data_IF_015409779566
#
_entry.id   IF_015409779566
#
_cell.length_a   1.000
_cell.length_b   1.000
_cell.length_c   1.000
_cell.angle_alpha   90.00
_cell.angle_beta   90.00
_cell.angle_gamma   90.00
#
_symmetry.space_group_name_H-M   'P 1'
#
loop_
_entity.id
_entity.type
_entity.pdbx_description
1 polymer ?
#
# COMPACT_ATOMS: atom_id res chain seq x y z
N UNK A 1 -12.72 25.28 -5.79
CA UNK A 1 -12.31 24.44 -4.57
C UNK A 1 -11.34 23.95 -5.06
N UNK A 2 -10.49 22.91 -4.94
CA UNK A 2 -9.55 21.88 -5.90
C UNK A 2 -10.42 20.53 -5.53
N UNK A 3 -10.76 19.74 -6.25
CA UNK A 3 -11.10 18.09 -6.34
C UNK A 3 -10.13 17.41 -5.73
N UNK A 4 -9.20 17.56 -5.56
CA UNK A 4 -7.61 16.30 -4.72
C UNK A 4 -8.04 17.11 -3.44
N UNK A 5 -8.42 18.23 -2.58
CA UNK A 5 -8.72 18.19 -1.01
C UNK A 5 -10.15 17.44 -1.04
N UNK A 6 -11.10 17.50 -1.59
CA UNK A 6 -12.30 16.64 -1.49
C UNK A 6 -11.89 15.06 -1.78
N UNK A 7 -11.67 14.38 -2.76
CA UNK A 7 -11.09 13.28 -2.49
C UNK A 7 -9.96 13.10 -1.29
N UNK A 8 -8.87 13.97 -0.60
CA UNK A 8 -8.23 13.38 0.49
C UNK A 8 -8.95 13.15 1.58
N UNK A 9 -10.47 14.64 1.53
CA UNK A 9 -11.10 14.38 2.75
C UNK A 9 -12.15 12.85 2.96
N UNK A 10 -12.42 12.71 1.73
CA UNK A 10 -13.27 11.45 1.13
C UNK A 10 -12.58 10.22 1.93
N UNK A 11 -10.92 10.33 1.02
CA UNK A 11 -10.41 9.25 1.44
C UNK A 11 -9.89 8.06 2.90
N UNK A 12 -9.63 10.09 3.73
CA UNK A 12 -9.35 9.72 5.16
C UNK A 12 -10.48 9.92 6.39
N UNK A 13 -11.23 11.18 5.60
CA UNK A 13 -12.36 11.07 6.88
C UNK A 13 -13.39 10.37 7.20
N UNK A 14 -13.47 9.56 5.85
CA UNK A 14 -14.82 8.58 6.26
C UNK A 14 -14.25 7.67 6.89
N UNK A 15 -15.24 6.51 7.27
CA UNK A 15 -15.10 5.29 8.35
C UNK A 15 -14.05 4.24 7.28
N UNK A 16 -14.07 4.37 5.92
CA UNK A 16 -13.10 3.75 4.80
C UNK A 16 -11.61 4.37 5.42
N UNK A 17 -11.43 5.50 5.59
CA UNK A 17 -10.25 6.38 5.74
C UNK A 17 -9.14 5.89 6.26
N UNK A 18 -9.89 5.11 8.19
CA UNK A 18 -8.96 4.23 9.05
C UNK A 18 -7.84 3.26 7.76
N UNK A 19 -8.76 2.45 7.37
CA UNK A 19 -8.24 1.59 6.14
C UNK A 19 -7.08 1.87 5.99
N UNK A 20 -6.73 3.23 5.10
CA UNK A 20 -6.26 3.42 4.16
C UNK A 20 -4.74 4.31 4.80
N UNK A 21 -5.52 4.92 5.97
CA UNK A 21 -4.28 5.66 7.40
C UNK A 21 -3.44 4.51 7.77
N UNK A 22 -4.19 3.17 8.43
CA UNK A 22 -3.26 2.19 8.84
C UNK A 22 -2.24 1.18 7.60
N UNK A 23 -2.57 0.96 6.58
CA UNK A 23 -2.14 0.23 5.44
C UNK A 23 -0.68 1.60 5.43
N UNK A 24 -1.36 3.09 5.31
CA UNK A 24 -0.56 3.57 4.72
C UNK A 24 0.95 4.15 6.12
N UNK A 25 0.21 3.79 7.29
CA UNK A 25 1.57 3.63 8.54
C UNK A 25 2.01 2.80 8.50
N UNK A 26 1.42 1.21 7.98
CA UNK A 26 2.23 0.29 7.57
C UNK A 26 3.57 0.54 6.74
N UNK A 27 3.28 0.96 5.60
CA UNK A 27 4.26 0.98 4.46
C UNK A 27 5.65 0.96 5.03
N UNK A 28 6.67 0.22 4.87
CA UNK A 28 8.07 0.47 5.06
C UNK A 28 8.87 1.82 4.51
N UNK A 29 8.36 2.48 3.32
CA UNK A 29 8.94 3.23 2.37
C UNK A 29 8.49 4.47 3.24
N UNK A 30 7.23 4.16 4.01
CA UNK A 30 6.89 5.65 4.58
C UNK A 30 7.07 5.42 6.47
N UNK A 31 7.45 4.69 6.73
CA UNK A 31 7.80 4.62 8.30
C UNK A 31 8.81 5.94 8.91
N UNK A 32 9.83 6.43 8.46
CA UNK A 32 10.88 7.08 8.22
C UNK A 32 10.53 8.10 7.51
N UNK A 33 9.49 9.15 7.07
CA UNK A 33 9.10 9.57 6.64
C UNK A 33 8.30 11.02 7.13
N UNK A 34 9.19 12.29 7.08
CA UNK A 34 8.40 13.44 7.40
C UNK A 34 6.72 13.28 7.06
N UNK A 35 6.19 13.10 6.73
CA UNK A 35 4.36 12.75 6.33
C UNK A 35 4.03 12.39 7.63
N UNK A 36 4.42 11.53 8.54
CA UNK A 36 3.60 11.26 9.74
C UNK A 36 4.58 11.63 10.86
N UNK A 37 5.46 12.02 10.68
CA UNK A 37 5.95 12.95 11.91
C UNK A 37 5.66 14.24 11.89
N UNK A 38 5.00 14.85 13.35
CA UNK A 38 5.08 16.32 13.35
C UNK A 38 5.85 16.62 13.65
N UNK A 39 6.17 17.58 12.63
CA UNK A 39 6.95 18.57 12.38
C UNK A 39 8.37 19.51 13.69
N UNK A 40 7.62 19.00 14.66
CA UNK A 40 7.75 19.72 16.01
C UNK A 40 8.65 18.31 16.95
N UNK A 41 9.27 17.15 16.55
CA UNK A 41 10.00 16.23 16.85
C UNK A 41 11.22 16.58 16.23
N UNK A 42 11.44 16.86 15.13
CA UNK A 42 12.96 17.08 14.92
C UNK A 42 13.92 17.58 15.94
N UNK A 43 13.32 18.88 15.99
CA UNK A 43 14.07 19.75 17.15
C UNK A 43 14.07 18.95 18.49
N UNK A 44 13.44 18.52 18.74
CA UNK A 44 13.75 17.40 20.26
C UNK A 44 14.70 16.49 19.49
N UNK A 45 14.99 16.03 18.68
CA UNK A 45 16.01 14.77 18.62
C UNK A 45 17.90 15.19 18.65
N UNK A 46 17.72 16.25 18.23
CA UNK A 46 19.14 17.11 18.60
C UNK A 46 19.84 16.86 19.81
N UNK A 47 18.57 17.63 20.44
CA UNK A 47 19.24 17.26 22.27
C UNK A 47 19.02 16.13 23.16
N UNK A 48 19.65 15.24 22.26
CA UNK A 48 19.23 14.05 23.11
C UNK A 48 21.07 12.81 23.12
N UNK A 49 21.81 13.81 22.59
CA UNK A 49 23.55 13.49 21.99
C UNK A 49 23.34 12.94 23.43
N UNK A 50 22.88 13.59 25.02
CA UNK A 50 23.92 13.67 26.14
C UNK A 50 23.27 12.56 27.02
N UNK A 51 21.94 11.89 26.83
CA UNK A 51 21.35 10.77 28.21
C UNK A 51 22.00 9.48 27.56
N UNK A 52 23.20 8.74 28.23
CA UNK A 52 23.11 7.12 28.78
C UNK A 52 22.01 6.56 29.00
N UNK A 53 21.55 5.82 27.66
CA UNK A 53 20.30 4.56 28.37
C UNK A 53 20.65 3.58 29.09
N UNK A 54 20.92 4.04 30.62
CA UNK A 54 20.62 2.69 31.54
C UNK A 54 20.13 1.94 31.39
N UNK A 55 20.17 0.46 31.12
CA UNK A 55 19.46 -0.77 30.82
C UNK A 55 18.28 -1.24 31.91
N UNK A 56 17.21 -1.12 31.75
CA UNK A 56 16.42 -1.78 32.46
C UNK A 56 14.97 -1.77 31.23
N UNK A 57 14.37 -2.89 31.08
CA UNK A 57 13.61 -3.33 30.02
C UNK A 57 12.28 -2.81 30.11
N UNK A 58 11.60 -2.30 31.10
CA UNK A 58 10.53 -2.02 31.72
C UNK A 58 9.48 -1.17 30.93
N UNK A 59 8.43 -1.94 30.25
CA UNK A 59 7.57 -1.42 29.37
C UNK A 59 7.55 -0.08 29.01
N UNK A 60 8.78 0.23 27.67
CA UNK A 60 9.05 1.41 27.53
C UNK A 60 7.42 2.26 27.11
N UNK A 61 7.05 3.09 27.63
CA UNK A 61 5.92 3.88 27.54
C UNK A 61 5.93 4.50 25.90
N UNK A 62 4.74 3.94 25.49
CA UNK A 62 4.33 4.83 23.91
C UNK A 62 3.59 6.52 24.07
N UNK A 63 3.84 6.87 25.42
CA UNK A 63 3.48 8.52 26.20
C UNK A 63 4.12 9.20 25.22
N UNK A 64 5.19 9.08 24.71
CA UNK A 64 6.07 9.97 23.57
C UNK A 64 5.41 9.80 21.75
N UNK A 65 5.39 8.34 21.82
CA UNK A 65 4.53 8.26 20.25
C UNK A 65 3.05 8.65 19.97
N UNK A 66 2.30 8.68 21.07
CA UNK A 66 0.93 9.06 21.26
C UNK A 66 1.04 10.72 21.67
N UNK A 67 1.82 11.25 22.14
CA UNK A 67 1.94 12.77 21.63
C UNK A 67 2.63 13.25 20.23
N UNK A 68 3.30 12.69 20.26
CA UNK A 68 4.33 13.06 18.98
C UNK A 68 3.16 12.64 17.88
N UNK A 69 3.38 11.35 17.65
CA UNK A 69 2.43 10.95 16.05
C UNK A 69 0.75 10.63 16.43
N UNK A 70 -0.28 11.39 15.91
CA UNK A 70 -1.67 11.28 16.27
C UNK A 70 -2.31 10.21 14.99
N UNK A 71 -1.33 10.04 14.16
CA UNK A 71 -1.39 8.70 13.00
C UNK A 71 -1.21 7.46 13.45
N UNK A 72 0.00 7.32 14.89
CA UNK A 72 0.36 5.93 16.00
C UNK A 72 -1.23 5.46 16.70
N UNK A 73 -1.78 6.74 16.69
CA UNK A 73 -3.28 6.39 17.82
C UNK A 73 -4.36 5.79 16.48
N UNK A 74 -4.72 6.78 15.66
CA UNK A 74 -5.65 6.28 14.79
C UNK A 74 -5.30 4.95 14.11
N UNK A 75 -4.16 4.67 13.68
CA UNK A 75 -3.20 3.33 12.78
C UNK A 75 -3.98 2.28 14.06
N UNK A 76 -3.64 2.51 15.35
CA UNK A 76 -3.35 1.54 16.21
C UNK A 76 -4.82 1.10 16.61
N UNK A 77 -5.89 2.35 16.78
CA UNK A 77 -7.31 1.98 17.32
C UNK A 77 -7.81 0.91 16.13
N UNK A 78 -7.33 1.18 14.76
CA UNK A 78 -7.78 0.50 13.58
C UNK A 78 -7.17 -1.02 13.50
N UNK A 79 -5.99 -0.92 13.81
CA UNK A 79 -5.32 -2.09 14.01
C UNK A 79 -5.65 -3.15 15.03
N UNK A 80 -6.30 -2.60 15.76
CA UNK A 80 -6.72 -3.34 16.85
C UNK A 80 -8.18 -4.18 16.64
N UNK A 81 -8.76 -3.46 16.35
CA UNK A 81 -10.12 -3.87 15.62
C UNK A 81 -9.91 -4.71 14.67
N UNK A 82 -9.00 -4.98 14.03
CA UNK A 82 -8.95 -5.98 12.62
C UNK A 82 -8.22 -7.20 13.23
N UNK A 83 -7.39 -6.72 14.26
CA UNK A 83 -7.07 -7.89 15.01
C UNK A 83 -7.92 -8.61 15.54
N UNK A 84 -8.94 -7.77 16.23
CA UNK A 84 -9.93 -8.78 16.80
C UNK A 84 -11.24 -9.42 15.68
N UNK A 85 -10.88 -8.56 14.63
CA UNK A 85 -12.16 -9.27 13.79
C UNK A 85 -10.92 -10.92 13.47
N UNK A 86 -9.59 -10.91 13.39
CA UNK A 86 -9.20 -11.75 12.71
C UNK A 86 -9.64 -12.96 13.77
N UNK A 87 -9.11 -12.63 15.31
CA UNK A 87 -9.38 -13.42 16.26
C UNK A 87 -10.73 -13.95 17.13
N UNK A 88 -11.83 -13.22 16.02
CA UNK A 88 -13.00 -13.69 16.64
C UNK A 88 -13.65 -14.53 15.30
N UNK A 89 -12.72 -14.54 14.24
CA UNK A 89 -12.96 -15.30 13.22
C UNK A 89 -12.85 -17.06 13.27
N UNK A 90 -11.35 -16.79 14.01
CA UNK A 90 -10.47 -17.62 14.27
C UNK A 90 -9.65 -18.08 15.32
N UNK A 91 -10.12 -18.48 16.75
CA UNK A 91 -9.09 -18.03 17.92
C UNK A 91 -8.67 -18.93 18.21
N UNK A 92 -8.80 -20.08 17.39
CA UNK A 92 -7.11 -21.43 17.55
C UNK A 92 -6.35 -21.38 16.55
N UNK A 93 -6.52 -20.68 15.67
CA UNK A 93 -5.05 -19.94 14.82
C UNK A 93 -3.76 -20.15 15.45
N UNK A 94 -3.02 -20.61 15.00
CA UNK A 94 -1.29 -20.99 14.66
C UNK A 94 -0.41 -19.68 15.38
N UNK A 95 -1.11 -18.30 14.67
CA UNK A 95 -0.64 -16.96 15.01
C UNK A 95 -0.99 -16.91 16.45
N UNK A 96 -2.06 -17.61 17.08
CA UNK A 96 -2.56 -16.72 18.80
C UNK A 96 -1.89 -17.86 19.81
N UNK A 97 -1.74 -19.28 19.13
CA UNK A 97 -1.54 -20.07 20.22
C UNK A 97 -0.80 -19.91 21.33
N UNK A 98 0.63 -19.25 20.46
CA UNK A 98 1.28 -18.60 21.97
C UNK A 98 0.58 -17.41 23.14
N UNK A 99 -0.67 -17.02 23.44
CA UNK A 99 -1.10 -16.54 23.83
C UNK A 99 -2.32 -16.68 25.03
N UNK A 100 -2.36 -16.89 25.86
CA UNK A 100 -3.41 -17.49 27.00
C UNK A 100 -4.86 -16.40 26.54
N UNK A 101 -4.76 -15.02 26.75
CA UNK A 101 -5.73 -14.05 26.70
C UNK A 101 -5.93 -13.33 25.80
N UNK A 102 -6.88 -12.63 25.14
CA UNK A 102 -6.91 -11.27 24.43
C UNK A 102 -6.11 -10.08 24.77
N UNK A 103 -6.20 -10.07 26.06
CA UNK A 103 -5.13 -9.14 26.76
C UNK A 103 -3.85 -9.55 26.63
N UNK A 104 -3.17 -10.53 26.31
CA UNK A 104 -1.76 -10.34 25.97
C UNK A 104 -1.46 -10.44 24.56
N UNK A 105 -2.37 -10.56 23.74
CA UNK A 105 -2.05 -10.50 22.27
C UNK A 105 -2.10 -8.55 22.05
N UNK A 106 -3.28 -8.04 22.88
CA UNK A 106 -3.34 -6.87 22.34
C UNK A 106 -1.97 -6.28 23.26
N UNK A 107 -1.37 -6.48 24.31
CA UNK A 107 -0.31 -6.02 24.95
C UNK A 107 0.95 -6.58 24.19
N UNK A 108 0.78 -7.79 23.79
CA UNK A 108 2.00 -8.48 22.21
C UNK A 108 1.98 -7.16 21.54
N UNK A 109 0.77 -6.94 20.70
CA UNK A 109 0.73 -6.31 19.57
C UNK A 109 1.27 -5.29 19.43
N UNK A 110 0.91 -4.30 21.10
CA UNK A 110 0.85 -2.63 21.20
C UNK A 110 2.57 -3.03 20.99
N UNK A 111 3.29 -3.54 21.62
CA UNK A 111 4.97 -3.58 21.79
C UNK A 111 5.31 -4.21 20.20
N UNK A 112 4.72 -4.69 19.45
CA UNK A 112 5.32 -4.99 18.25
C UNK A 112 5.02 -3.77 17.02
N UNK A 113 3.88 -2.70 17.60
CA UNK A 113 3.69 -1.17 16.77
C UNK A 113 4.81 -0.26 17.17
N UNK A 114 4.81 -0.79 18.73
CA UNK A 114 5.69 0.64 19.22
C UNK A 114 7.17 0.48 18.66
N UNK A 115 7.80 -0.78 18.47
CA UNK A 115 8.93 -1.42 17.87
C UNK A 115 9.29 -1.47 16.20
N UNK A 116 7.65 -1.19 15.84
CA UNK A 116 7.76 -1.08 14.35
C UNK A 116 7.76 0.50 14.08
N UNK A 117 7.20 1.08 15.00
CA UNK A 117 7.39 2.56 14.90
C UNK A 117 8.68 3.83 14.71
N UNK A 118 9.39 3.05 15.93
CA UNK A 118 10.55 3.24 16.47
C UNK A 118 12.09 2.54 15.52
N UNK A 119 11.58 2.02 14.47
CA UNK A 119 12.24 1.07 13.45
C UNK A 119 13.40 0.48 14.50
N UNK A 120 13.07 -0.23 15.18
CA UNK A 120 13.77 -1.03 16.42
C UNK A 120 13.80 -2.50 15.56
N UNK A 121 14.69 -3.10 16.18
CA UNK A 121 14.87 -5.12 16.29
C UNK A 121 13.14 -5.47 16.49
N UNK A 122 12.79 -6.58 15.40
CA UNK A 122 13.10 -6.91 14.52
C UNK A 122 13.50 -6.42 12.93
N UNK A 123 11.98 -4.71 13.11
CA UNK A 123 11.68 -4.17 11.87
C UNK A 123 12.58 -3.26 11.27
N UNK A 124 14.25 -2.94 12.05
CA UNK A 124 15.01 -2.40 11.58
C UNK A 124 15.62 -3.08 9.98
N UNK A 125 15.39 -4.62 9.64
CA UNK A 125 15.86 -5.31 8.96
C UNK A 125 15.13 -4.60 7.37
N UNK A 126 15.17 -4.47 6.23
CA UNK A 126 14.55 -4.09 5.31
C UNK A 126 14.87 -5.41 4.24
N UNK A 127 15.19 -6.67 4.00
CA UNK A 127 16.17 -7.22 2.98
C UNK A 127 16.50 -6.97 1.87
N UNK A 128 15.87 -5.86 1.53
CA UNK A 128 15.74 -5.28 0.09
C UNK A 128 14.54 -5.63 -0.91
N UNK A 129 13.54 -6.59 -0.34
CA UNK A 129 12.05 -6.77 -0.97
C UNK A 129 11.94 -6.49 -1.91
N UNK A 130 11.51 -6.92 -3.13
CA UNK A 130 11.37 -6.36 -4.05
C UNK A 130 9.64 -5.56 -3.97
N UNK A 131 8.87 -5.99 -3.26
CA UNK A 131 7.56 -5.80 -2.89
C UNK A 131 7.23 -5.75 -1.24
N UNK A 132 6.36 -4.97 -0.96
CA UNK A 132 5.84 -4.56 0.76
C UNK A 132 5.70 -6.31 0.90
N UNK A 133 4.65 -6.75 0.15
CA UNK A 133 3.92 -8.17 0.65
C UNK A 133 4.98 -9.25 1.10
N UNK A 134 6.39 -9.33 0.27
CA UNK A 134 7.37 -10.01 0.71
C UNK A 134 8.08 -9.41 1.94
N UNK A 135 8.28 -8.55 2.58
CA UNK A 135 8.29 -7.82 3.83
C UNK A 135 7.69 -8.22 4.57
N UNK A 136 6.41 -8.40 4.48
CA UNK A 136 5.65 -8.99 5.64
C UNK A 136 5.74 -10.00 5.55
N UNK A 137 5.68 -11.15 4.47
CA UNK A 137 5.94 -12.71 4.86
C UNK A 137 7.40 -12.85 5.27
N UNK A 138 8.71 -12.10 4.98
CA UNK A 138 9.36 -12.46 5.66
C UNK A 138 9.53 -11.97 7.11
N UNK A 139 8.40 -11.35 7.28
CA UNK A 139 8.50 -10.91 9.16
C UNK A 139 7.66 -12.01 9.75
N UNK A 140 6.61 -12.68 9.07
CA UNK A 140 5.81 -13.64 9.66
C UNK A 140 6.54 -14.96 10.41
N UNK A 141 7.52 -15.61 10.02
CA UNK A 141 8.39 -16.30 10.66
C UNK A 141 9.58 -15.85 12.19
N UNK A 142 8.94 -14.39 12.45
CA UNK A 142 9.57 -13.81 13.84
C UNK A 142 8.92 -13.71 15.01
N UNK A 143 8.66 -14.44 16.27
CA UNK A 143 7.56 -14.35 17.08
C UNK A 143 7.50 -12.68 17.35
N UNK A 144 8.61 -12.10 17.56
CA UNK A 144 8.73 -10.45 17.65
C UNK A 144 8.13 -9.48 16.86
N UNK A 145 7.62 -9.95 15.50
CA UNK A 145 6.71 -9.13 14.74
C UNK A 145 4.96 -9.93 14.16
N UNK A 146 5.38 -11.59 14.32
CA UNK A 146 3.82 -12.10 14.07
C UNK A 146 2.82 -11.58 13.59
N UNK A 147 1.94 -10.97 14.88
CA UNK A 147 0.90 -10.47 14.70
C UNK A 147 0.43 -8.75 13.75
N UNK A 148 1.57 -7.96 13.76
CA UNK A 148 1.47 -6.81 12.92
C UNK A 148 1.73 -7.12 11.61
N UNK A 149 2.69 -8.34 11.21
CA UNK A 149 3.35 -9.13 10.19
C UNK A 149 2.01 -9.72 9.37
N UNK A 150 1.06 -10.65 9.76
CA UNK A 150 -0.33 -11.09 9.40
C UNK A 150 -0.95 -9.85 9.34
N UNK A 151 -0.88 -9.11 10.01
CA UNK A 151 -1.86 -7.22 9.96
C UNK A 151 -1.39 -7.01 8.47
N UNK A 152 -0.01 -6.91 8.65
CA UNK A 152 0.45 -5.76 6.85
C UNK A 152 0.54 -7.17 6.16
N UNK A 153 0.31 -7.85 6.01
CA UNK A 153 0.11 -9.11 4.94
C UNK A 153 -1.69 -8.91 4.59
N UNK A 154 -2.38 -8.60 5.62
CA UNK A 154 -3.46 -8.61 5.15
C UNK A 154 -3.97 -7.02 4.61
N UNK A 155 -3.87 -6.08 5.06
CA UNK A 155 -3.68 -4.56 4.37
C UNK A 155 -2.69 -4.19 3.18
N UNK A 156 -1.84 -4.95 2.39
CA UNK A 156 -1.10 -4.98 1.42
C UNK A 156 -1.67 -6.23 0.19
N UNK A 157 -3.01 -6.64 0.43
CA UNK A 157 -3.50 -7.99 0.40
C UNK A 157 -4.99 -7.19 -0.27
N UNK A 158 -5.18 -5.68 -0.01
CA UNK A 158 -6.53 -5.35 -0.19
C UNK A 158 -5.90 -3.98 -1.17
N UNK A 159 -6.42 -4.33 -2.64
CA UNK A 159 -6.35 -3.92 -3.94
C UNK A 159 -7.12 -2.18 -3.74
N UNK A 160 -6.34 -0.97 -3.03
CA UNK A 160 -7.03 0.48 -2.74
C UNK A 160 -7.45 1.25 -4.20
N UNK A 161 -7.78 0.21 -5.25
CA UNK A 161 -8.56 0.82 -6.51
C UNK A 161 -9.58 0.42 -6.89
N UNK A 162 -10.88 0.48 -6.76
CA UNK A 162 -11.99 -0.17 -7.13
C UNK A 162 -11.89 -0.30 -8.81
N UNK A 163 -10.96 0.22 -9.71
CA UNK A 163 -10.95 0.13 -11.42
C UNK A 163 -10.64 -1.17 -11.37
N UNK A 164 -10.21 -2.10 -10.60
CA UNK A 164 -10.04 -3.58 -10.64
C UNK A 164 -11.03 -4.12 -10.77
N UNK A 165 -12.24 -3.57 -10.31
CA UNK A 165 -13.91 -4.22 -10.29
C UNK A 165 -14.40 -3.16 -11.37
N UNK A 166 -13.99 -2.15 -11.74
CA UNK A 166 -14.60 -1.44 -12.90
C UNK A 166 -14.08 -2.34 -14.35
N UNK A 167 -13.52 -2.83 -14.08
CA UNK A 167 -12.72 -3.30 -15.63
C UNK A 167 -13.36 -4.38 -15.49
N UNK A 168 -13.66 -5.35 -14.73
CA UNK A 168 -14.47 -6.25 -14.02
C UNK A 168 -15.98 -6.40 -15.35
N UNK A 169 -16.62 -5.21 -14.35
CA UNK A 169 -17.59 -4.70 -14.72
C UNK A 169 -17.98 -3.74 -16.32
N UNK A 170 -17.07 -3.51 -16.88
CA UNK A 170 -17.07 -2.93 -17.92
C UNK A 170 -16.91 -4.22 -18.92
N UNK A 171 -15.75 -5.38 -18.45
CA UNK A 171 -16.06 -6.48 -19.26
C UNK A 171 -17.58 -6.72 -19.30
N UNK A 172 -18.25 -6.74 -18.18
CA UNK A 172 -19.47 -7.54 -17.86
C UNK A 172 -20.57 -6.79 -18.98
N UNK A 173 -20.49 -5.68 -19.12
CA UNK A 173 -21.61 -4.54 -20.13
C UNK A 173 -21.02 -4.81 -21.33
N UNK A 174 -19.49 -5.11 -21.61
CA UNK A 174 -19.45 -5.86 -23.27
C UNK A 174 -19.46 -6.60 -23.82
N UNK A 175 -19.22 -7.60 -22.37
CA UNK A 175 -19.88 -9.21 -22.94
C UNK A 175 -21.95 -8.93 -23.24
N UNK A 176 -22.53 -8.12 -22.16
CA UNK A 176 -24.11 -8.13 -22.10
C UNK A 176 -24.48 -6.94 -23.10
N UNK A 177 -23.77 -6.47 -24.02
CA UNK A 177 -24.01 -5.55 -25.08
C UNK A 177 -25.07 -5.99 -26.11
N UNK A 178 -26.21 -4.99 -26.31
CA UNK A 178 -27.36 -5.37 -27.20
C UNK A 178 -27.96 -6.64 -28.08
N UNK A 179 -26.65 -6.73 -28.83
CA UNK A 179 -26.72 -8.13 -29.79
C UNK A 179 -26.23 -9.54 -29.23
N UNK A 180 -25.77 -9.35 -28.04
CA UNK A 180 -25.67 -10.37 -26.91
C UNK A 180 -26.63 -10.84 -25.82
N UNK A 181 -27.31 -9.32 -25.71
CA UNK A 181 -28.50 -9.58 -24.09
C UNK A 181 -29.36 -10.51 -23.92
N UNK A 182 -28.98 -11.84 -23.81
CA UNK A 182 -29.72 -12.48 -23.21
C UNK A 182 -29.01 -13.44 -22.36
N UNK A 183 -28.01 -13.44 -21.97
CA UNK A 183 -27.19 -14.16 -21.43
C UNK A 183 -27.82 -14.22 -20.04
N UNK A 184 -27.65 -15.05 -18.84
CA UNK A 184 -28.40 -15.60 -17.65
C UNK A 184 -26.80 -14.01 -16.72
N UNK A 185 -26.65 -13.52 -15.64
CA UNK A 185 -25.63 -13.09 -14.94
C UNK A 185 -24.90 -13.54 -14.66
N UNK A 186 -25.17 -15.23 -13.96
CA UNK A 186 -24.01 -16.13 -13.60
C UNK A 186 -22.97 -16.42 -14.66
N UNK A 187 -23.75 -16.90 -16.26
CA UNK A 187 -23.03 -17.14 -16.96
C UNK A 187 -22.08 -16.28 -17.59
N UNK A 188 -22.20 -15.12 -17.52
CA UNK A 188 -21.46 -13.70 -17.63
C UNK A 188 -20.86 -13.66 -16.59
N UNK A 189 -20.41 -13.91 -15.15
CA UNK A 189 -19.48 -14.05 -14.22
C UNK A 189 -18.67 -14.96 -14.17
N UNK A 190 -18.72 -16.45 -14.44
CA UNK A 190 -18.05 -17.30 -15.38
C UNK A 190 -17.68 -17.51 -15.77
N UNK A 191 -17.80 -16.66 -17.06
CA UNK A 191 -17.18 -16.12 -18.41
C UNK A 191 -15.93 -15.22 -18.19
N UNK A 192 -16.14 -14.52 -17.27
CA UNK A 192 -15.33 -13.01 -16.91
C UNK A 192 -14.21 -13.91 -15.49
N UNK A 193 -14.70 -14.93 -14.80
CA UNK A 193 -13.94 -15.67 -13.83
C UNK A 193 -13.08 -16.27 -14.58
N UNK A 194 -13.04 -17.37 -15.65
CA UNK A 194 -12.46 -17.86 -16.64
C UNK A 194 -11.71 -17.06 -17.81
N UNK A 195 -11.57 -16.03 -17.67
CA UNK A 195 -11.05 -15.10 -18.65
C UNK A 195 -10.09 -14.44 -18.15
N UNK A 196 -10.40 -14.18 -16.32
CA UNK A 196 -9.14 -14.04 -15.34
C UNK A 196 -8.61 -15.05 -14.94
N UNK A 197 -8.61 -16.21 -14.96
CA UNK A 197 -8.20 -17.13 -14.54
C UNK A 197 -7.09 -17.61 -15.77
N UNK A 198 -7.56 -17.81 -16.77
CA UNK A 198 -6.28 -17.85 -18.11
C UNK A 198 -5.37 -16.78 -18.75
N UNK A 199 -6.00 -15.78 -18.42
CA UNK A 199 -5.01 -14.18 -17.97
C UNK A 199 -3.81 -14.08 -17.41
N UNK A 200 -4.55 -14.52 -16.02
CA UNK A 200 -3.25 -14.86 -14.72
C UNK A 200 -2.42 -15.58 -15.26
N UNK A 201 -2.90 -17.21 -15.86
CA UNK A 201 -1.85 -18.04 -15.79
C UNK A 201 -1.06 -17.43 -17.02
N UNK A 202 -1.52 -16.85 -18.53
CA UNK A 202 -0.48 -16.38 -19.34
C UNK A 202 0.24 -15.30 -18.84
N UNK A 203 -0.27 -14.06 -18.00
CA UNK A 203 0.77 -13.50 -16.95
C UNK A 203 1.62 -14.09 -16.53
N UNK A 204 1.39 -15.43 -15.57
CA UNK A 204 2.01 -16.03 -14.91
C UNK A 204 3.68 -16.94 -15.94
N UNK A 205 2.76 -17.26 -17.17
CA UNK A 205 4.11 -17.72 -17.80
C UNK A 205 4.48 -17.21 -18.38
N UNK A 206 4.01 -15.87 -18.77
CA UNK A 206 4.91 -14.65 -19.89
C UNK A 206 5.65 -13.78 -18.35
N UNK A 207 5.65 -13.81 -16.94
CA UNK A 207 6.33 -13.05 -16.37
C UNK A 207 7.72 -13.03 -16.67
N UNK A 208 8.34 -14.16 -16.65
CA UNK A 208 9.47 -15.17 -16.70
C UNK A 208 10.10 -13.96 -18.17
N UNK A 209 9.18 -13.87 -19.09
CA UNK A 209 9.59 -13.03 -20.65
C UNK A 209 9.66 -11.52 -20.39
N UNK A 210 8.60 -11.55 -19.03
CA UNK A 210 8.07 -9.51 -19.15
C UNK A 210 9.05 -9.10 -18.05
N UNK A 211 10.16 -9.48 -17.98
CA UNK A 211 11.45 -8.85 -17.23
C UNK A 211 11.55 -6.73 -17.15
N UNK A 212 11.73 -6.35 -18.20
CA UNK A 212 11.82 -5.43 -18.91
C UNK A 212 10.23 -4.90 -19.87
N UNK A 213 9.68 -4.23 -18.96
CA UNK A 213 8.70 -3.10 -19.58
C UNK A 213 9.05 -2.47 -19.07
N UNK A 214 9.48 -1.13 -19.43
CA UNK A 214 10.08 0.24 -18.62
C UNK A 214 8.36 0.47 -18.58
N UNK A 215 7.97 0.84 -17.08
CA UNK A 215 7.25 1.78 -16.45
C UNK A 215 7.70 2.93 -16.41
N UNK A 216 7.42 4.25 -17.77
CA UNK A 216 7.42 5.52 -17.71
C UNK A 216 6.53 5.84 -16.79
N UNK A 217 7.30 6.58 -15.64
CA UNK A 217 6.40 7.38 -14.91
C UNK A 217 5.65 8.82 -15.69
N UNK A 218 5.14 9.04 -14.96
CA UNK A 218 4.05 10.45 -15.69
C UNK A 218 4.59 11.60 -15.69
N UNK A 219 5.81 11.67 -14.67
CA UNK A 219 7.39 12.40 -15.10
C UNK A 219 7.90 12.76 -15.76
N UNK A 220 8.41 11.49 -16.29
CA UNK A 220 9.24 10.88 -17.46
C UNK A 220 8.20 10.94 -18.66
N UNK A 221 7.31 10.89 -19.04
CA UNK A 221 6.31 11.13 -20.21
C UNK A 221 6.80 12.20 -20.64
N UNK A 222 6.80 13.46 -19.90
CA UNK A 222 6.81 14.73 -20.54
C UNK A 222 8.29 14.89 -21.39
N UNK A 223 9.55 14.10 -20.55
CA UNK A 223 11.16 13.90 -21.49
C UNK A 223 10.85 13.19 -22.36
N UNK A 224 10.37 11.86 -22.27
CA UNK A 224 10.32 10.50 -23.36
C UNK A 224 9.49 11.76 -24.87
N UNK A 225 8.61 12.00 -24.73
CA UNK A 225 7.61 12.78 -25.46
C UNK A 225 8.39 13.79 -26.52
N UNK A 226 9.17 15.02 -25.38
CA UNK A 226 10.55 15.79 -25.94
C UNK A 226 11.58 15.47 -26.39
N UNK A 227 11.86 13.94 -25.90
CA UNK A 227 12.86 12.81 -26.22
C UNK A 227 12.48 12.50 -28.09
N UNK A 228 11.11 11.65 -28.07
CA UNK A 228 10.67 11.14 -29.75
C UNK A 228 10.88 12.58 -30.22
N UNK A 229 10.05 13.47 -29.54
CA UNK A 229 10.27 14.62 -31.24
C UNK A 229 11.28 15.39 -31.39
N UNK A 230 12.35 15.77 -30.46
CA UNK A 230 13.36 15.59 -30.63
C UNK A 230 14.62 14.57 -31.84
N UNK A 231 14.40 13.11 -32.07
CA UNK A 231 14.77 12.24 -32.58
C UNK A 231 13.91 11.98 -34.16
N UNK A 232 13.83 13.06 -34.65
CA UNK A 232 13.15 12.76 -36.09
C UNK A 232 13.83 12.29 -36.69
N UNK A 233 14.89 11.66 -36.58
CA UNK A 233 15.99 11.01 -37.36
C UNK A 233 15.25 9.50 -38.31
N UNK A 234 14.43 9.69 -38.94
CA UNK A 234 13.86 8.19 -39.90
C UNK A 234 14.15 6.42 -39.12
N UNK A 235 13.94 6.46 -38.12
CA UNK A 235 14.07 5.13 -37.59
C UNK A 235 13.49 4.19 -38.42
N UNK A 236 14.28 3.74 -39.37
CA UNK A 236 13.65 2.43 -39.99
C UNK A 236 13.36 0.86 -39.46
N UNK A 237 12.40 0.87 -39.15
CA UNK A 237 11.94 -0.40 -38.25
C UNK A 237 11.51 -1.49 -39.51
N UNK A 238 12.34 -2.50 -39.62
CA UNK A 238 12.33 -3.98 -40.27
C UNK A 238 11.25 -4.66 -39.68
N UNK A 239 9.95 -4.38 -40.30
CA UNK A 239 8.93 -5.23 -40.03
C UNK A 239 8.64 -6.31 -39.94
N UNK A 240 9.23 -7.29 -40.89
CA UNK A 240 9.51 -8.69 -40.95
C UNK A 240 9.04 -9.50 -39.29
N UNK A 241 9.30 -9.14 -38.25
CA UNK A 241 9.66 -9.35 -37.22
C UNK A 241 8.32 -9.80 -36.34
N UNK A 242 7.42 -8.48 -36.41
CA UNK A 242 6.35 -8.32 -35.14
C UNK A 242 4.96 -8.82 -36.44
N UNK A 243 4.60 -9.01 -37.74
CA UNK A 243 3.43 -9.51 -37.81
C UNK A 243 2.65 -10.09 -37.52
N UNK A 244 3.30 -11.15 -36.99
CA UNK A 244 3.05 -12.58 -36.70
C UNK A 244 1.86 -12.56 -35.13
N UNK A 245 1.86 -11.57 -34.01
CA UNK A 245 1.70 -11.60 -33.05
C UNK A 245 0.06 -10.56 -32.40
N UNK A 246 0.30 -9.77 -33.47
CA UNK A 246 -0.98 -8.00 -33.43
C UNK A 246 -2.22 -8.86 -34.50
N UNK A 247 -2.62 -10.08 -34.84
CA UNK A 247 -2.82 -10.63 -35.71
C UNK A 247 -4.40 -10.66 -35.69
N UNK A 248 -4.82 -11.43 -34.45
CA UNK A 248 -5.82 -11.49 -33.73
C UNK A 248 -6.51 -10.15 -32.36
N UNK A 249 -6.51 -8.86 -32.61
CA UNK A 249 -7.14 -8.46 -31.92
C UNK A 249 -7.17 -6.96 -32.96
N UNK A 250 -7.81 -7.30 -34.47
CA UNK A 250 -8.16 -5.94 -35.45
C UNK A 250 -8.98 -6.15 -36.41
N UNK A 251 -10.36 -6.32 -35.68
CA UNK A 251 -11.39 -6.55 -36.51
C UNK A 251 -13.28 -5.57 -36.04
N UNK A 252 -13.48 -4.86 -36.64
CA UNK A 252 -14.44 -3.95 -36.11
C UNK A 252 -13.80 -2.57 -35.38
N UNK A 253 -13.45 -2.02 -35.71
CA UNK A 253 -14.19 -0.50 -35.10
C UNK A 253 -14.24 0.30 -36.75
N UNK A 254 -15.20 0.49 -36.38
CA UNK A 254 -16.49 1.47 -37.55
C UNK A 254 -15.69 3.05 -37.70
N UNK A 255 -15.19 3.73 -38.58
CA UNK A 255 -14.75 5.39 -38.59
C UNK A 255 -16.12 6.26 -38.25
N UNK A 256 -16.63 6.26 -37.02
CA UNK A 256 -17.64 7.91 -36.90
C UNK A 256 -16.25 9.05 -36.69
N UNK A 257 -17.01 10.02 -37.81
CA UNK A 257 -15.89 10.92 -37.92
C UNK A 257 -16.51 12.26 -37.43
N UNK A 258 -16.61 12.28 -35.78
CA UNK A 258 -16.64 13.41 -35.16
C UNK A 258 -15.29 14.34 -35.13
N UNK A 259 -15.06 15.61 -34.95
CA UNK A 259 -13.65 15.86 -35.12
C UNK A 259 -14.22 16.99 -33.55
N UNK A 260 -13.01 16.69 -33.03
CA UNK A 260 -13.68 17.13 -31.44
C UNK A 260 -12.68 18.79 -31.81
N UNK A 261 -13.07 19.69 -31.47
CA UNK A 261 -12.10 21.00 -31.65
C UNK A 261 -11.36 20.82 -29.93
N UNK A 262 -9.90 21.04 -29.86
CA UNK A 262 -9.39 20.92 -28.68
C UNK A 262 -9.35 21.77 -27.98
N UNK A 263 -10.24 22.68 -27.31
CA UNK A 263 -10.44 23.70 -26.85
C UNK A 263 -9.15 24.24 -25.69
N UNK A 264 -8.85 25.76 -26.17
CA UNK A 264 -6.98 26.10 -25.46
C UNK A 264 -7.45 25.54 -23.61
N UNK A 265 -6.42 24.92 -22.96
CA UNK A 265 -6.45 24.95 -22.04
C UNK A 265 -6.30 26.51 -20.73
N UNK A 266 -7.28 26.76 -20.23
CA UNK A 266 -7.16 27.64 -19.43
C UNK A 266 -5.61 27.98 -18.32
N UNK A 267 -4.70 28.72 -18.18
CA UNK A 267 -3.36 28.88 -17.04
C UNK A 267 -4.44 28.52 -15.81
N UNK A 268 -4.06 27.49 -15.67
CA UNK A 268 -4.77 26.89 -14.17
C UNK A 268 -3.93 28.48 -13.04
N UNK A 269 -4.46 29.17 -12.51
CA UNK A 269 -4.73 29.84 -11.06
C UNK A 269 -3.45 29.44 -10.15
N UNK A 270 -2.32 30.13 -9.81
CA UNK A 270 -1.15 29.35 -9.31
C UNK A 270 -1.95 30.28 -7.29
N UNK A 271 -3.37 30.30 -6.83
CA UNK A 271 -3.02 29.85 -5.89
C UNK A 271 -2.52 29.13 -4.63
N UNK A 272 -2.06 29.88 -3.94
CA UNK A 272 -1.08 29.14 -2.71
C UNK A 272 -1.68 28.10 -1.76
N UNK A 273 -1.70 27.06 -2.33
CA UNK A 273 -1.86 25.53 -1.19
C UNK A 273 -1.51 25.50 0.00
N UNK A 274 -2.51 26.62 0.65
CA UNK A 274 -2.63 26.40 2.41
C UNK A 274 -2.88 25.13 2.47
N UNK A 275 -2.76 24.35 2.56
CA UNK A 275 -3.16 22.89 3.04
C UNK A 275 -3.63 23.17 4.72
N UNK A 276 -4.29 22.55 5.24
CA UNK A 276 -4.76 22.47 6.51
C UNK A 276 -4.14 21.57 7.10
N UNK A 277 -3.54 21.19 8.53
CA UNK A 277 -3.20 20.11 8.69
C UNK A 277 -4.72 19.08 9.20
N UNK A 278 -4.90 18.41 8.14
CA UNK A 278 -5.67 17.33 8.03
C UNK A 278 -5.01 16.15 9.10
N UNK A 279 -6.04 16.12 9.99
CA UNK A 279 -5.40 14.58 11.26
C UNK A 279 -4.18 13.85 11.15
N UNK A 280 -3.32 13.91 11.57
CA UNK A 280 -1.76 13.30 11.45
C UNK A 280 -1.06 12.79 10.42
N UNK A 281 -1.58 14.10 8.87
CA UNK A 281 -0.81 13.93 7.84
C UNK A 281 -0.40 15.24 7.35
N UNK A 282 0.79 15.12 7.29
CA UNK A 282 1.75 16.15 7.06
C UNK A 282 2.08 16.26 5.68
N UNK A 283 0.64 16.92 4.77
CA UNK A 283 0.62 17.17 3.30
C UNK A 283 1.86 18.20 3.17
N UNK A 284 2.68 19.25 4.20
CA UNK A 284 3.36 19.63 3.29
C UNK A 284 4.85 19.19 3.38
N UNK A 285 4.94 17.41 3.42
CA UNK A 285 6.28 16.78 3.78
C UNK A 285 6.59 17.22 2.16
N UNK A 286 7.93 16.81 1.93
CA UNK A 286 9.39 16.87 1.02
C UNK A 286 9.17 16.03 -0.03
N UNK A 287 8.94 14.67 1.06
CA UNK A 287 8.57 13.72 0.14
C UNK A 287 7.10 13.46 -0.21
N UNK A 288 5.75 13.68 -0.30
CA UNK A 288 4.48 14.11 -0.68
C UNK A 288 5.11 14.90 -1.75
N UNK A 289 5.69 16.14 -1.54
CA UNK A 289 5.93 16.98 -2.62
C UNK A 289 6.53 16.37 -3.74
N UNK A 290 7.84 15.48 -3.48
CA UNK A 290 8.36 14.67 -4.32
C UNK A 290 7.84 13.42 -4.84
N UNK A 291 6.59 12.86 -4.64
CA UNK A 291 6.05 12.09 -5.45
C UNK A 291 5.07 12.29 -6.20
N UNK A 292 4.72 13.74 -6.09
CA UNK A 292 3.35 14.47 -6.94
C UNK A 292 3.63 15.25 -7.64
N UNK A 293 5.01 15.70 -7.65
CA UNK A 293 6.08 17.03 -8.11
C UNK A 293 6.47 15.72 -9.39
N UNK A 294 6.61 16.50 -10.40
CA UNK A 294 6.79 15.60 -12.29
C UNK A 294 8.24 16.00 -12.10
N UNK A 295 9.33 15.67 -11.05
CA UNK A 295 11.26 16.05 -10.60
C UNK A 295 12.02 14.98 -10.41
N UNK A 296 12.14 13.92 -11.01
CA UNK A 296 13.44 12.44 -10.36
C UNK A 296 14.38 12.88 -10.25
N UNK A 297 14.48 13.21 -8.78
CA UNK A 297 15.79 13.27 -8.21
C UNK A 297 15.90 11.96 -6.51
N UNK A 298 16.55 11.43 -6.35
CA UNK A 298 17.46 10.93 -4.67
C UNK A 298 16.81 9.46 -4.13
N UNK A 299 17.45 8.58 -3.99
CA UNK A 299 17.21 6.81 -3.76
C UNK A 299 18.25 6.55 -2.11
N UNK A 300 17.95 6.38 -1.14
CA UNK A 300 18.92 6.46 -0.47
C UNK A 300 18.96 4.53 -0.31
N UNK A 301 19.96 4.38 0.23
CA UNK A 301 20.91 2.79 0.67
C UNK A 301 21.34 2.42 2.14
N UNK A 302 21.00 1.50 3.03
CA UNK A 302 21.62 1.08 3.98
C UNK A 302 22.35 -0.36 3.79
N UNK A 303 22.83 -0.90 4.82
CA UNK A 303 23.64 -2.09 4.92
C UNK A 303 22.95 -3.09 6.16
N UNK A 304 23.70 -4.23 6.97
CA UNK A 304 22.90 -5.36 7.20
C UNK A 304 23.56 -6.30 7.72
N UNK A 305 23.70 -7.06 8.90
CA UNK A 305 24.50 -8.27 9.75
C UNK A 305 23.38 -8.88 10.37
N UNK A 306 23.37 -10.36 10.55
CA UNK A 306 22.43 -11.37 11.72
C UNK A 306 22.92 -11.94 12.80
N UNK A 307 22.82 -12.67 13.24
CA UNK A 307 21.74 -14.19 13.00
C UNK A 307 21.57 -14.44 14.82
N UNK A 308 20.84 -15.47 15.13
CA UNK A 308 19.81 -16.03 16.33
C UNK A 308 19.87 -17.82 17.02
N UNK A 309 18.89 -18.64 17.35
CA UNK A 309 18.18 -18.21 18.46
C UNK A 309 18.23 -19.80 18.69
N UNK A 310 17.19 -20.38 19.74
CA UNK A 310 16.72 -21.67 20.23
C UNK A 310 15.24 -21.31 21.15
N UNK A 311 14.05 -21.94 20.79
CA UNK A 311 13.04 -22.11 22.09
C UNK A 311 12.54 -23.35 22.19
N UNK A 312 11.15 -23.28 22.72
CA UNK A 312 10.64 -24.49 23.41
C UNK A 312 9.02 -24.17 23.70
N UNK A 313 8.16 -25.40 23.58
CA UNK A 313 6.70 -25.37 23.18
C UNK A 313 6.21 -25.49 24.56
N UNK A 314 4.85 -25.60 24.55
CA UNK A 314 4.39 -25.67 25.52
C UNK A 314 2.57 -25.81 25.42
N UNK A 315 1.07 -26.17 25.65
CA UNK A 315 -0.10 -27.21 25.32
C UNK A 315 -1.27 -25.80 25.59
N UNK A 316 -1.87 -26.20 24.51
CA UNK A 316 -3.63 -25.00 24.51
C UNK A 316 -3.96 -24.86 26.26
N UNK A 317 -4.78 -24.13 25.78
CA UNK A 317 -6.17 -23.82 26.73
C UNK A 317 -7.40 -22.97 25.79
N UNK A 318 -8.41 -23.59 26.25
CA UNK A 318 -9.62 -23.13 25.08
C UNK A 318 -10.32 -21.79 25.65
N UNK A 319 -10.49 -20.63 24.80
CA UNK A 319 -10.55 -19.25 24.38
C UNK A 319 -11.89 -18.88 24.39
N UNK A 320 -12.27 -17.74 24.51
CA UNK A 320 -13.41 -16.98 24.66
C UNK A 320 -13.58 -15.87 23.58
N UNK A 321 -14.58 -15.56 23.08
CA UNK A 321 -14.52 -14.51 22.01
C UNK A 321 -14.52 -13.01 22.69
N UNK A 322 -14.12 -11.95 21.55
CA UNK A 322 -14.17 -10.34 22.05
C UNK A 322 -15.10 -9.40 21.44
N UNK A 323 -15.86 -8.57 22.27
CA UNK A 323 -16.97 -8.04 21.92
C UNK A 323 -15.65 -6.52 20.85
N UNK A 324 -15.51 -6.11 19.95
CA UNK A 324 -15.05 -5.42 19.47
C UNK A 324 -15.00 -4.26 19.29
N UNK A 325 -16.90 -3.68 19.71
CA UNK A 325 -17.21 -2.42 19.91
C UNK A 325 -16.82 -1.95 21.13
N UNK A 326 -16.24 -2.89 21.87
CA UNK A 326 -15.36 -2.51 23.52
C UNK A 326 -13.55 -1.95 23.23
N UNK A 327 -13.20 -2.66 22.23
CA UNK A 327 -11.95 -2.50 21.89
C UNK A 327 -11.39 -0.94 21.37
N UNK A 328 -10.71 -0.28 22.07
CA UNK A 328 -10.13 0.56 22.27
C UNK A 328 -8.72 0.82 22.77
N UNK A 329 -7.66 1.22 21.69
CA UNK A 329 -5.96 1.33 21.38
C UNK A 329 -5.50 2.06 22.94
#
# INVERSE_FOLDING_TARGET
MSVLNGRHAEMFQKASGQVYLAAFFLDIRYRSSDILARRTIQSAAENRNNQHITSNADLLPDQDLRKALPAYIMAGDYLVKLLAHVYNKDPDASLFAQYASWSQIKTSFRNQLILFTRGLRPFHQVPKPSTEQAYWDSMSSVPAAELLAHLGTILTSVVPNSMAEERSMSTITKLNSPDRAAQKVSTLIDMVASRQHYKREEDRASSKLRAFRPTVRFADLSQVIMATNSTNKEFKIDTNGVSAVLRELDNDITPGHDSIELSTVAKGSLHHFEAELSDGISLSSKLLSSLISDDPATVIKRSSSPEPPATVVQSAQKRHRVDVSTVVY
#
